data_IF_183119322431
#
_entry.id   IF_183119322431
#
_cell.length_a   1.000
_cell.length_b   1.000
_cell.length_c   1.000
_cell.angle_alpha   90.00
_cell.angle_beta   90.00
_cell.angle_gamma   90.00
#
_symmetry.space_group_name_H-M   'P 1'
#
loop_
_entity.id
_entity.type
_entity.pdbx_description
1 polymer ?
#
# COMPACT_ATOMS: atom_id res chain seq x y z
N UNK A 1 -8.49 -6.73 -7.39
CA UNK A 1 -7.68 -5.99 -6.07
C UNK A 1 -8.06 -4.70 -5.78
N UNK A 2 -8.38 -4.82 -4.35
CA UNK A 2 -8.89 -3.65 -3.79
C UNK A 2 -7.46 -3.32 -3.50
N UNK A 3 -7.65 -1.84 -3.54
CA UNK A 3 -6.29 -0.73 -3.39
C UNK A 3 -6.68 0.37 -2.45
N UNK A 4 -6.67 0.33 -1.08
CA UNK A 4 -6.73 1.47 -0.01
C UNK A 4 -5.43 2.16 0.65
N UNK A 5 -5.25 3.39 -0.15
CA UNK A 5 -4.24 4.57 0.24
C UNK A 5 -3.93 5.36 0.99
N UNK A 6 -3.55 5.00 2.76
CA UNK A 6 -4.34 6.17 3.76
C UNK A 6 -2.43 6.63 3.93
N UNK A 7 -3.08 8.00 3.45
CA UNK A 7 -1.80 8.88 3.40
C UNK A 7 -1.88 9.89 4.53
N UNK A 8 -1.34 9.34 5.28
CA UNK A 8 -1.57 10.18 7.44
C UNK A 8 -0.06 10.99 7.30
N UNK A 9 -0.32 12.06 8.07
CA UNK A 9 0.71 12.46 8.93
C UNK A 9 1.35 11.52 10.12
N UNK A 10 3.21 11.77 9.74
CA UNK A 10 3.71 11.14 11.33
C UNK A 10 3.12 11.11 12.29
N UNK A 11 3.42 10.00 13.12
CA UNK A 11 2.79 10.01 14.55
C UNK A 11 1.29 9.80 14.44
N UNK A 12 0.62 9.52 13.60
CA UNK A 12 -0.90 9.27 13.58
C UNK A 12 -1.11 7.75 13.62
N UNK A 13 -0.15 7.03 14.60
CA UNK A 13 -0.49 5.42 14.43
C UNK A 13 -1.13 4.81 13.32
N UNK A 14 -0.97 5.35 12.48
CA UNK A 14 -0.43 4.33 11.02
C UNK A 14 0.44 2.99 11.22
N UNK A 15 1.50 3.04 11.84
CA UNK A 15 1.40 1.39 12.19
C UNK A 15 0.59 0.94 12.92
N UNK A 16 0.17 1.27 14.05
CA UNK A 16 -0.90 0.08 14.93
C UNK A 16 -1.84 -0.13 14.16
N UNK A 17 -2.72 1.11 13.17
CA UNK A 17 -3.47 0.39 12.12
C UNK A 17 -3.37 -0.60 11.68
N UNK A 18 -2.39 -0.24 10.87
CA UNK A 18 -1.59 -1.69 10.08
C UNK A 18 -1.20 -2.84 10.63
N UNK A 19 -0.82 -2.76 11.70
CA UNK A 19 -0.48 -4.08 12.68
C UNK A 19 -2.37 -4.42 13.09
N UNK A 20 -2.88 -3.75 13.08
CA UNK A 20 -4.60 -4.43 13.61
C UNK A 20 -5.42 -4.63 12.46
N UNK A 21 -4.89 -4.00 11.31
CA UNK A 21 -5.64 -5.16 10.10
C UNK A 21 -5.00 -6.59 9.64
N UNK A 22 -3.60 -6.30 10.08
CA UNK A 22 -2.53 -7.74 9.57
C UNK A 22 -3.19 -8.75 10.63
N UNK A 23 -3.30 -8.04 12.21
CA UNK A 23 -3.99 -9.48 12.96
C UNK A 23 -5.07 -9.69 13.29
N UNK A 24 -6.27 -9.80 12.35
CA UNK A 24 -7.50 -9.75 11.65
C UNK A 24 -7.15 -11.27 10.99
N UNK A 25 -6.44 -11.50 9.98
CA UNK A 25 -6.05 -12.42 8.96
C UNK A 25 -4.47 -13.05 8.64
N UNK A 26 -3.59 -12.83 9.65
CA UNK A 26 -2.58 -13.26 10.11
C UNK A 26 -1.55 -14.48 9.27
N UNK A 27 -2.39 -15.16 8.66
CA UNK A 27 -2.01 -16.62 7.78
C UNK A 27 -2.11 -16.32 6.51
N UNK A 28 -2.95 -15.23 6.10
CA UNK A 28 -3.33 -14.91 4.30
C UNK A 28 -2.94 -13.62 4.40
N UNK A 29 -2.39 -13.03 5.09
CA UNK A 29 -2.14 -11.31 4.89
C UNK A 29 -0.42 -11.37 4.97
N UNK A 30 0.01 -10.72 4.11
CA UNK A 30 1.72 -10.55 3.88
C UNK A 30 1.98 -8.82 4.54
N UNK A 31 2.54 -8.16 5.72
CA UNK A 31 3.14 -7.21 6.02
C UNK A 31 4.24 -6.93 5.69
N UNK A 32 4.62 -5.93 4.87
CA UNK A 32 5.81 -5.25 4.52
C UNK A 32 5.68 -4.03 5.58
N UNK A 33 7.18 -4.12 6.03
CA UNK A 33 7.38 -2.91 6.71
C UNK A 33 8.90 -2.34 6.36
N UNK A 34 9.07 -1.02 6.49
CA UNK A 34 10.19 -0.16 6.68
C UNK A 34 11.66 -0.94 6.25
N UNK A 35 12.04 -1.65 7.21
CA UNK A 35 13.00 -2.65 7.27
C UNK A 35 13.18 -3.59 8.47
N UNK A 36 14.26 -4.39 8.78
CA UNK A 36 14.40 -5.76 9.17
C UNK A 36 14.37 -5.07 10.81
N UNK A 37 14.77 -3.79 11.56
CA UNK A 37 14.61 -3.52 13.03
C UNK A 37 13.07 -3.43 13.18
N UNK A 38 12.16 -2.85 11.99
CA UNK A 38 10.90 -2.81 12.44
C UNK A 38 10.03 -4.10 12.37
N UNK A 39 10.88 -4.88 11.54
CA UNK A 39 10.44 -6.25 11.48
C UNK A 39 10.34 -6.58 13.33
N UNK A 40 11.34 -6.27 13.84
CA UNK A 40 11.68 -7.45 15.11
C UNK A 40 10.41 -6.51 15.89
N UNK A 41 10.29 -5.17 15.91
CA UNK A 41 9.05 -4.38 16.85
C UNK A 41 7.82 -4.40 16.35
N UNK A 42 7.53 -4.72 14.82
CA UNK A 42 5.81 -5.55 14.95
C UNK A 42 5.92 -6.87 15.23
N UNK A 43 7.02 -7.97 14.88
CA UNK A 43 6.93 -9.14 15.85
C UNK A 43 6.57 -8.92 17.43
N UNK A 44 7.26 -8.20 18.02
CA UNK A 44 7.31 -7.94 19.72
C UNK A 44 5.53 -7.60 19.97
N UNK A 45 4.67 -7.15 19.27
CA UNK A 45 3.60 -6.05 19.25
C UNK A 45 2.38 -7.52 19.02
N UNK A 46 2.73 -8.55 17.90
CA UNK A 46 1.80 -9.39 17.67
C UNK A 46 2.06 -10.91 18.29
N UNK A 47 3.11 -11.30 19.08
CA UNK A 47 2.86 -11.96 20.10
C UNK A 47 3.60 -13.42 18.96
N UNK A 48 4.22 -13.16 18.15
CA UNK A 48 4.68 -14.07 17.86
C UNK A 48 4.45 -14.84 16.21
N UNK A 49 3.46 -14.05 15.58
CA UNK A 49 2.75 -14.28 14.54
C UNK A 49 3.66 -13.74 13.39
N UNK A 50 4.75 -14.26 12.90
CA UNK A 50 6.04 -13.97 12.45
C UNK A 50 6.20 -14.33 10.83
N UNK A 51 5.17 -15.72 10.89
CA UNK A 51 5.14 -16.24 8.98
C UNK A 51 5.17 -14.97 8.24
N UNK A 52 4.68 -14.11 8.41
CA UNK A 52 4.15 -13.40 7.24
C UNK A 52 4.54 -11.75 6.96
N UNK A 53 5.34 -11.48 8.36
CA UNK A 53 6.12 -10.05 8.29
C UNK A 53 7.35 -10.25 6.87
N UNK A 54 7.54 -9.11 6.81
CA UNK A 54 8.92 -8.56 6.04
C UNK A 54 9.45 -7.42 5.81
N UNK A 55 10.84 -7.22 5.33
CA UNK A 55 11.36 -5.97 4.97
C UNK A 55 10.44 -5.90 3.35
N UNK A 56 11.12 -4.84 2.80
CA UNK A 56 11.19 -4.54 1.35
C UNK A 56 11.75 -5.11 0.64
N UNK A 57 12.81 -5.67 0.99
CA UNK A 57 14.45 -6.38 0.24
C UNK A 57 13.88 -7.75 0.22
N UNK A 58 12.55 -8.16 1.25
CA UNK A 58 12.81 -9.82 1.60
C UNK A 58 11.50 -10.16 0.94
N UNK A 59 10.68 -9.03 0.02
CA UNK A 59 9.24 -9.66 0.08
C UNK A 59 9.58 -10.19 -1.12
N UNK A 60 10.11 -9.57 -1.99
CA UNK A 60 9.66 -11.33 -3.50
C UNK A 60 10.05 -12.44 -2.54
N UNK A 61 11.46 -12.94 -2.23
CA UNK A 61 11.50 -14.38 -1.63
C UNK A 61 10.05 -14.58 -0.42
N UNK A 62 9.50 -13.57 0.47
CA UNK A 62 8.30 -13.55 0.66
C UNK A 62 7.47 -14.15 0.37
N UNK A 63 6.76 -13.84 -1.01
CA UNK A 63 5.71 -13.58 -2.44
C UNK A 63 5.61 -15.22 -3.15
N UNK A 64 6.78 -15.04 -3.26
CA UNK A 64 7.18 -16.50 -4.37
C UNK A 64 6.49 -17.54 -4.06
N UNK A 65 5.67 -18.54 -5.16
CA UNK A 65 4.79 -19.41 -4.67
C UNK A 65 3.98 -19.36 -4.07
N UNK A 66 3.24 -17.92 -3.32
CA UNK A 66 2.41 -17.95 -2.47
C UNK A 66 1.24 -16.91 -3.12
N UNK A 67 0.10 -17.36 -2.35
CA UNK A 67 -1.34 -16.25 -3.13
C UNK A 67 -1.90 -15.39 -1.43
N UNK A 68 -1.30 -14.97 -1.45
CA UNK A 68 -2.01 -14.00 -0.18
C UNK A 68 -3.37 -13.08 -0.83
N UNK A 69 -4.11 -13.40 0.38
CA UNK A 69 -5.75 -12.29 0.00
C UNK A 69 -5.08 -11.07 0.37
N UNK A 70 -4.23 -10.90 1.50
CA UNK A 70 -4.16 -9.34 1.78
C UNK A 70 -2.72 -9.26 2.17
N UNK A 71 -2.46 -8.05 1.03
CA UNK A 71 -0.56 -7.35 1.59
C UNK A 71 -1.01 -6.12 2.29
N UNK A 72 -0.35 -5.50 3.20
CA UNK A 72 -0.20 -4.77 3.97
C UNK A 72 1.20 -3.95 3.63
N UNK A 73 1.25 -2.48 3.34
CA UNK A 73 2.77 -1.97 2.71
C UNK A 73 2.59 -0.42 3.77
N UNK A 74 3.24 -1.06 5.08
CA UNK A 74 3.26 0.11 6.17
C UNK A 74 4.66 0.91 5.97
N UNK A 75 4.44 2.34 5.85
CA UNK A 75 5.42 3.43 5.17
C UNK A 75 6.19 3.25 3.87
N UNK A 76 5.19 2.78 2.85
CA UNK A 76 5.15 2.48 1.78
C UNK A 76 5.92 3.40 0.81
N UNK A 77 5.94 4.65 1.06
CA UNK A 77 6.12 6.02 0.26
C UNK A 77 7.84 6.08 0.72
N UNK A 78 8.46 5.50 1.50
CA UNK A 78 9.81 4.87 1.89
C UNK A 78 10.48 4.06 1.23
N UNK A 79 9.64 3.18 0.98
CA UNK A 79 10.73 2.04 0.63
C UNK A 79 11.40 1.92 -1.23
N UNK A 80 12.95 1.37 -1.30
CA UNK A 80 13.96 1.59 -1.89
C UNK A 80 13.66 0.75 -3.54
N UNK A 81 12.90 -0.14 -3.04
CA UNK A 81 12.78 -1.12 -4.18
C UNK A 81 11.11 -1.39 -4.72
N UNK A 82 10.34 0.24 -4.34
CA UNK A 82 9.25 -0.04 -4.37
C UNK A 82 8.42 0.02 -5.51
N UNK A 83 8.89 -0.37 -6.71
CA UNK A 83 8.74 -0.43 -8.21
C UNK A 83 8.73 -2.20 -8.26
N UNK A 84 9.83 -2.82 -7.79
CA UNK A 84 10.04 -4.43 -7.81
C UNK A 84 8.75 -4.82 -7.22
N UNK A 85 8.24 -4.27 -5.68
CA UNK A 85 7.15 -4.68 -5.05
C UNK A 85 5.90 -4.40 -5.67
N UNK A 86 5.95 -3.25 -6.38
CA UNK A 86 4.67 -2.95 -6.90
C UNK A 86 4.46 -4.49 -8.59
N UNK A 87 5.36 -4.95 -9.33
CA UNK A 87 5.49 -5.63 -10.27
C UNK A 87 4.97 -7.29 -9.81
N UNK A 88 5.67 -7.14 -8.45
CA UNK A 88 5.43 -8.66 -7.76
C UNK A 88 3.89 -8.52 -7.41
N UNK A 89 3.20 -7.30 -6.94
CA UNK A 89 1.71 -7.06 -6.38
C UNK A 89 0.91 -7.48 -7.53
N UNK A 90 1.45 -6.23 -8.82
CA UNK A 90 0.49 -6.72 -9.87
C UNK A 90 0.33 -7.80 -11.11
N UNK A 91 1.52 -8.96 -10.52
CA UNK A 91 1.95 -9.95 -10.91
C UNK A 91 0.96 -11.17 -9.87
N UNK A 92 0.85 -11.33 -8.45
CA UNK A 92 0.05 -11.94 -7.56
C UNK A 92 -1.25 -11.36 -7.68
N UNK A 93 -1.93 -10.26 -7.93
CA UNK A 93 -3.75 -9.65 -7.68
C UNK A 93 -4.16 -10.39 -6.27
N UNK A 94 -3.58 -10.00 -5.46
CA UNK A 94 -4.43 -10.47 -4.14
C UNK A 94 -5.49 -9.55 -4.00
N UNK A 95 -6.13 -9.89 -2.75
CA UNK A 95 -7.81 -9.36 -3.33
C UNK A 95 -7.58 -7.73 -2.40
N UNK A 96 -6.81 -7.63 -1.57
CA UNK A 96 -6.75 -6.33 -0.61
C UNK A 96 -5.03 -5.96 -0.82
N UNK A 97 -4.75 -4.74 -1.24
CA UNK A 97 -3.97 -4.24 -0.72
C UNK A 97 -3.98 -2.70 0.20
N UNK A 98 -3.49 -2.53 1.18
CA UNK A 98 -3.44 -1.81 2.08
C UNK A 98 -2.35 -1.23 2.18
N UNK A 99 -2.32 -0.05 2.43
CA UNK A 99 -0.88 1.38 2.15
C UNK A 99 -1.27 1.52 3.26
N UNK A 100 -0.23 2.11 3.89
CA UNK A 100 -0.08 2.90 5.12
C UNK A 100 0.94 4.05 5.01
N UNK A 101 0.93 4.97 4.57
CA UNK A 101 2.41 6.11 4.34
C UNK A 101 2.23 7.49 4.94
N UNK A 102 3.56 8.17 5.33
CA UNK A 102 3.66 9.49 4.75
C UNK A 102 3.90 10.04 3.17
N UNK A 103 3.47 11.29 3.27
CA UNK A 103 4.57 11.65 1.86
C UNK A 103 5.91 11.66 2.02
N UNK A 104 6.95 10.83 1.29
CA UNK A 104 7.85 11.56 1.26
C UNK A 104 8.65 12.61 0.58
N UNK A 105 7.85 12.92 -0.58
CA UNK A 105 8.15 14.31 -1.35
C UNK A 105 6.88 14.40 -1.93
N UNK A 106 6.86 15.82 -2.49
CA UNK A 106 6.12 16.57 -3.46
C UNK A 106 6.46 16.38 -4.87
N UNK A 107 5.04 15.58 -5.52
CA UNK A 107 4.95 15.52 -7.41
C UNK A 107 4.74 16.94 -7.78
N UNK A 108 4.96 17.26 -8.87
CA UNK A 108 4.81 17.78 -10.13
C UNK A 108 2.89 17.56 -9.98
N UNK A 109 2.05 18.60 -9.93
CA UNK A 109 0.83 18.28 -9.87
C UNK A 109 -0.07 17.60 -11.89
N UNK A 110 0.51 18.82 -13.06
CA UNK A 110 0.92 18.06 -14.02
C UNK A 110 1.31 16.53 -14.45
N UNK A 111 2.29 16.23 -13.81
CA UNK A 111 3.02 15.18 -14.16
C UNK A 111 2.28 13.98 -13.81
N UNK A 112 1.79 14.36 -12.45
CA UNK A 112 0.99 13.60 -11.21
C UNK A 112 -0.53 13.00 -12.07
N UNK A 113 -0.98 13.97 -12.84
CA UNK A 113 -2.29 13.92 -13.08
C UNK A 113 -2.04 13.20 -14.74
N UNK A 114 -0.89 13.54 -15.02
CA UNK A 114 -0.85 12.78 -16.76
C UNK A 114 -0.39 11.08 -16.28
N UNK A 115 0.27 11.05 -15.81
CA UNK A 115 0.82 9.52 -14.92
C UNK A 115 -0.53 9.00 -14.69
N UNK A 116 -1.60 9.42 -13.81
CA UNK A 116 -2.62 8.86 -13.34
C UNK A 116 -3.81 8.70 -14.61
N UNK A 117 -3.95 9.16 -15.38
CA UNK A 117 -4.96 9.52 -16.85
C UNK A 117 -4.34 8.73 -17.66
N UNK A 118 -3.02 8.33 -17.47
CA UNK A 118 -2.78 7.48 -18.84
C UNK A 118 -1.60 5.94 -18.75
N UNK A 119 -1.72 5.78 -17.17
CA UNK A 119 -0.92 4.54 -16.75
C UNK A 119 -1.89 3.17 -16.67
N UNK A 120 -2.62 3.33 -17.01
CA UNK A 120 -3.88 2.22 -16.95
C UNK A 120 -3.67 1.50 -18.73
N UNK A 121 -3.38 2.76 -19.90
CA UNK A 121 -3.71 2.30 -21.26
C UNK A 121 -2.33 2.52 -21.82
N UNK A 122 -1.09 2.53 -21.18
CA UNK A 122 -0.15 2.61 -21.95
C UNK A 122 1.31 2.40 -21.12
N UNK A 123 2.34 1.28 -21.68
CA UNK A 123 3.56 1.31 -20.83
C UNK A 123 4.03 2.53 -20.89
N UNK A 124 5.35 2.26 -19.73
CA UNK A 124 5.96 3.35 -19.22
C UNK A 124 6.93 3.71 -20.69
N UNK A 125 7.26 2.97 -21.42
CA UNK A 125 7.94 3.61 -22.16
C UNK A 125 6.94 4.34 -23.34
N UNK A 126 5.85 4.19 -23.49
CA UNK A 126 4.58 4.87 -24.23
C UNK A 126 4.36 6.24 -23.84
N UNK A 127 4.51 6.00 -22.57
CA UNK A 127 4.18 6.99 -21.43
C UNK A 127 5.18 8.15 -21.81
N UNK A 128 6.63 7.86 -21.64
CA UNK A 128 7.33 8.62 -22.45
C UNK A 128 7.45 9.52 -23.50
N UNK A 129 7.09 8.45 -24.74
CA UNK A 129 7.13 9.36 -25.78
C UNK A 129 5.43 10.05 -26.02
N UNK A 130 4.46 9.64 -25.41
CA UNK A 130 3.19 10.42 -25.09
C UNK A 130 3.62 11.86 -24.70
N UNK A 131 4.59 12.24 -23.55
CA UNK A 131 4.99 13.21 -22.48
C UNK A 131 5.42 13.91 -23.67
N UNK A 132 6.63 13.41 -24.41
CA UNK A 132 7.54 14.03 -25.55
C UNK A 132 8.05 15.11 -25.29
N UNK A 133 8.84 16.23 -26.03
CA UNK A 133 9.69 16.96 -25.88
C UNK A 133 10.07 17.57 -24.69
N UNK A 134 8.97 18.03 -23.86
CA UNK A 134 9.29 18.58 -22.45
C UNK A 134 9.58 17.40 -21.84
N UNK A 135 10.53 16.18 -22.06
CA UNK A 135 11.35 15.15 -21.22
C UNK A 135 12.47 15.41 -20.65
N UNK A 136 12.83 15.53 -19.75
CA UNK A 136 13.90 15.67 -18.64
C UNK A 136 14.87 14.46 -18.20
N UNK A 137 15.65 14.45 -17.93
CA UNK A 137 15.74 13.39 -16.59
C UNK A 137 14.97 13.52 -15.83
N UNK A 138 14.85 14.68 -14.80
CA UNK A 138 14.00 14.82 -13.31
C UNK A 138 12.76 14.78 -14.26
N UNK A 139 12.16 14.85 -14.74
CA UNK A 139 10.80 14.55 -15.34
C UNK A 139 11.04 12.82 -15.55
N UNK A 140 11.25 12.44 -16.28
CA UNK A 140 11.35 10.66 -16.10
C UNK A 140 11.23 9.92 -15.30
N UNK A 141 12.46 10.43 -14.37
CA UNK A 141 12.41 9.99 -13.21
C UNK A 141 11.45 10.03 -12.10
N UNK A 142 10.73 11.08 -12.17
CA UNK A 142 9.02 11.39 -11.74
C UNK A 142 8.26 10.48 -12.38
N UNK A 143 8.13 10.60 -13.36
CA UNK A 143 7.30 9.48 -14.03
C UNK A 143 7.38 8.26 -13.83
N UNK A 144 8.67 7.72 -14.20
CA UNK A 144 8.98 6.43 -13.55
C UNK A 144 8.99 5.64 -11.76
N UNK A 145 8.80 6.98 -11.14
CA UNK A 145 8.21 6.57 -9.76
C UNK A 145 7.13 6.88 -9.48
N UNK A 146 6.49 7.79 -10.33
CA UNK A 146 4.61 7.67 -10.25
C UNK A 146 4.05 6.52 -10.86
N UNK A 147 5.06 6.07 -12.33
CA UNK A 147 4.30 5.05 -12.96
C UNK A 147 4.14 3.30 -12.17
N UNK A 148 5.20 3.13 -11.57
CA UNK A 148 5.32 2.40 -10.53
C UNK A 148 5.24 2.49 -8.88
N UNK A 149 4.29 3.35 -9.03
CA UNK A 149 3.45 3.73 -7.59
C UNK A 149 2.05 3.39 -7.37
N UNK A 150 1.33 2.63 -6.53
CA UNK A 150 -0.39 2.48 -6.20
C UNK A 150 -1.15 3.48 -6.34
N UNK A 151 -0.41 4.65 -5.96
CA UNK A 151 -0.92 6.35 -5.77
C UNK A 151 -1.17 6.95 -6.98
N UNK A 152 -1.05 6.40 -8.16
CA UNK A 152 -1.43 6.73 -9.50
C UNK A 152 -2.19 5.20 -10.10
N UNK A 153 -2.52 4.57 -9.94
CA UNK A 153 -3.59 3.30 -9.99
C UNK A 153 -4.85 4.11 -10.32
N UNK A 154 -6.00 4.39 -11.14
CA UNK A 154 -7.03 4.57 -11.37
C UNK A 154 -8.13 4.39 -10.32
N UNK A 155 -7.97 3.03 -9.72
CA UNK A 155 -9.18 2.06 -8.98
C UNK A 155 -8.39 2.21 -7.44
N UNK A 156 -7.12 3.07 -6.99
CA UNK A 156 -6.44 3.56 -5.89
C UNK A 156 -7.73 3.86 -4.63
N UNK A 157 -8.22 3.70 -3.76
CA UNK A 157 -9.30 4.97 -2.94
C UNK A 157 -7.87 5.77 -2.48
N UNK A 158 -7.83 6.99 -2.45
CA UNK A 158 -6.80 7.51 -1.37
C UNK A 158 -7.77 8.17 -0.53
N UNK A 159 -7.22 7.87 0.73
CA UNK A 159 -7.54 8.37 2.01
C UNK A 159 -6.86 9.37 2.56
N UNK A 160 -7.48 10.74 2.98
CA UNK A 160 -6.68 11.65 3.22
C UNK A 160 -7.23 11.44 5.05
N UNK A 161 -5.80 11.77 5.69
CA UNK A 161 -6.03 12.28 6.87
C UNK A 161 -7.15 12.34 8.04
N UNK A 162 -7.93 12.96 8.08
CA UNK A 162 -9.08 13.38 7.85
C UNK A 162 -10.19 12.41 7.69
N UNK A 163 -10.31 12.06 6.38
CA UNK A 163 -11.06 11.03 6.16
C UNK A 163 -11.13 9.93 6.21
N UNK A 164 -9.17 9.76 7.02
CA UNK A 164 -8.72 8.20 7.27
C UNK A 164 -9.50 7.93 8.55
N UNK A 165 -9.57 8.80 9.82
CA UNK A 165 -10.28 8.65 11.00
C UNK A 165 -11.73 8.30 10.49
N UNK A 166 -12.30 9.10 9.54
CA UNK A 166 -13.40 8.60 9.77
C UNK A 166 -13.90 7.33 8.99
N UNK A 167 -13.27 6.91 8.02
CA UNK A 167 -13.16 5.64 7.42
C UNK A 167 -12.90 4.09 8.29
N UNK A 168 -12.12 4.54 9.14
CA UNK A 168 -11.41 3.88 10.01
C UNK A 168 -12.76 3.44 11.06
N UNK A 169 -13.50 4.96 11.74
CA UNK A 169 -14.60 4.34 12.68
C UNK A 169 -15.34 3.45 12.03
N UNK A 170 -15.98 3.95 10.61
CA UNK A 170 -17.08 3.48 10.06
C UNK A 170 -17.04 2.18 9.77
N UNK A 171 -15.67 2.03 9.95
CA UNK A 171 -15.50 0.05 9.64
C UNK A 171 -15.50 -0.30 11.15
N UNK A 172 -15.23 0.10 11.33
CA UNK A 172 -15.03 -0.50 12.86
C UNK A 172 -16.48 -0.45 13.68
N UNK A 173 -17.68 0.42 13.62
CA UNK A 173 -18.77 0.73 13.68
C UNK A 173 -19.49 -0.32 12.86
N UNK A 174 -19.13 -0.65 11.82
CA UNK A 174 -19.83 -1.85 10.87
C UNK A 174 -19.20 -2.87 11.54
N UNK A 175 -18.26 -3.67 11.76
CA UNK A 175 -17.70 -4.76 12.05
C UNK A 175 -18.14 -4.94 13.81
N UNK A 176 -18.30 -4.23 15.12
CA UNK A 176 -19.01 -3.94 15.72
C UNK A 176 -20.52 -4.28 15.73
N UNK A 177 -21.52 -3.70 14.86
CA UNK A 177 -22.79 -4.08 14.64
C UNK A 177 -23.00 -5.95 14.16
N UNK A 178 -22.39 -6.26 13.03
CA UNK A 178 -22.03 -7.27 12.40
C UNK A 178 -21.71 -8.40 13.78
N UNK A 179 -21.13 -8.49 14.61
CA UNK A 179 -20.76 -8.62 15.66
C UNK A 179 -21.67 -8.83 16.76
N UNK A 180 -22.40 -8.29 17.25
CA UNK A 180 -23.15 -7.82 18.11
C UNK A 180 -24.47 -8.56 17.28
N UNK A 181 -25.12 -8.42 16.58
CA UNK A 181 -25.93 -8.96 15.40
C UNK A 181 -25.97 -10.43 15.46
N UNK A 182 -24.61 -11.29 15.39
CA UNK A 182 -24.50 -12.34 15.23
C UNK A 182 -24.64 -13.45 16.66
N UNK A 183 -24.24 -12.36 17.82
CA UNK A 183 -24.66 -12.73 19.33
C UNK A 183 -26.06 -12.77 20.16
N UNK A 184 -26.88 -11.97 19.11
CA UNK A 184 -28.23 -12.29 19.30
C UNK A 184 -29.09 -13.10 18.99
N UNK A 185 -28.29 -14.01 17.67
CA UNK A 185 -29.33 -14.69 16.82
C UNK A 185 -28.43 -16.18 17.17
N UNK A 186 -27.52 -16.67 17.94
CA UNK A 186 -27.32 -18.00 18.57
C UNK A 186 -27.51 -17.65 19.98
#
# INVERSE_FOLDING_TARGET
MRKVFLMQPLRSGKTTKATYEFVKDPDNTIFVTHDYEMVKCIHNRVSGNLKNVTSPNQFKNKIIGRRPKNIILDDYMFFKNRDEIYKEIQVRQPDNVYIFSTSDKLYDKKIFDFVKENKRTTSYQGLLQKYGDKLTECIEKEIYNLYYNFLTDDDTILIDGEKALQFCYDKLAKEELEYCEKKQNN
#
